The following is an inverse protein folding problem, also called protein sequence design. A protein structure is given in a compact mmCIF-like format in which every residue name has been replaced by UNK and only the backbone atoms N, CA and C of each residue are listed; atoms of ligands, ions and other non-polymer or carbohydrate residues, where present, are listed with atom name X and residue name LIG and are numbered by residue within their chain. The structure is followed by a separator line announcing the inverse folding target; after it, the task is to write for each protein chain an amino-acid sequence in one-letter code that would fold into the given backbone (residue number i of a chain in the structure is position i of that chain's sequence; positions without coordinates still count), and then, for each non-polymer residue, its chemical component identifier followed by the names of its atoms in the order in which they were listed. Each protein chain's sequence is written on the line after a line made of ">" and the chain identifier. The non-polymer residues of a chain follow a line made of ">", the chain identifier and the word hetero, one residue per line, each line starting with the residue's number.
data_IF_335605924461
#
_entry.id   IF_335605924461
#
_cell.length_a   1.000
_cell.length_b   1.000
_cell.length_c   1.000
_cell.angle_alpha   90.00
_cell.angle_beta   90.00
_cell.angle_gamma   90.00
#
_symmetry.space_group_name_H-M   'P 1'
#
loop_
_entity.id
_entity.type
_entity.pdbx_description
1 polymer ?
#
# COMPACT_ATOMS: atom_id res chain seq x y z
N UNK A 1 2.52 -9.54 14.23
CA UNK A 1 3.99 -8.38 13.86
C UNK A 1 3.32 -7.67 15.08
N UNK A 2 2.48 -7.13 15.49
CA UNK A 2 2.02 -5.85 16.81
C UNK A 2 2.07 -6.80 17.65
N UNK A 3 1.53 -8.15 18.31
CA UNK A 3 1.67 -9.07 19.11
C UNK A 3 3.47 -9.40 19.44
N UNK A 4 4.52 -9.10 18.71
CA UNK A 4 5.35 -9.40 18.90
C UNK A 4 6.29 -8.38 19.71
N UNK A 5 5.75 -7.30 18.41
CA UNK A 5 6.66 -5.87 19.19
C UNK A 5 6.10 -5.52 20.46
N UNK A 6 4.95 -5.73 20.66
CA UNK A 6 4.53 -5.89 22.54
C UNK A 6 5.30 -6.97 23.47
N UNK A 7 5.52 -7.77 23.09
CA UNK A 7 6.03 -8.90 23.94
C UNK A 7 7.58 -8.60 24.10
N UNK A 8 8.11 -8.07 22.96
CA UNK A 8 9.93 -7.89 22.88
C UNK A 8 10.09 -6.35 23.33
N UNK A 9 8.85 -5.45 23.03
CA UNK A 9 8.97 -4.00 23.68
C UNK A 9 8.56 -3.98 25.16
N UNK A 10 8.02 -5.02 25.73
CA UNK A 10 7.65 -5.25 27.39
C UNK A 10 8.92 -5.99 28.00
N UNK A 11 9.42 -7.12 27.34
CA UNK A 11 10.81 -7.76 28.06
C UNK A 11 11.94 -7.03 28.13
N UNK A 12 12.38 -5.63 27.07
CA UNK A 12 13.57 -4.84 26.68
C UNK A 12 12.37 -3.94 28.48
N UNK A 13 11.96 -3.66 28.34
CA UNK A 13 10.99 -1.99 29.33
C UNK A 13 11.39 -2.74 30.41
N UNK A 14 11.11 -3.82 31.42
CA UNK A 14 11.24 -4.78 32.04
C UNK A 14 12.76 -4.59 32.41
N UNK A 15 13.67 -4.96 31.57
CA UNK A 15 14.94 -5.32 31.49
C UNK A 15 15.68 -3.82 32.16
N UNK A 16 15.21 -2.83 30.98
CA UNK A 16 16.27 -1.21 30.91
C UNK A 16 15.32 -0.29 31.66
N UNK A 17 14.17 -0.92 32.50
CA UNK A 17 13.58 0.69 33.30
C UNK A 17 14.51 0.58 34.75
N UNK A 18 14.85 0.17 35.20
CA UNK A 18 15.30 0.02 36.46
C UNK A 18 17.31 -0.23 36.54
N UNK A 19 17.69 0.82 36.47
CA UNK A 19 19.27 0.98 36.22
C UNK A 19 19.56 0.41 37.57
N UNK A 20 19.72 -0.03 38.51
CA UNK A 20 19.79 -0.50 39.49
C UNK A 20 20.63 -1.80 39.32
N UNK A 21 19.90 -2.50 38.63
CA UNK A 21 19.56 -3.73 38.22
C UNK A 21 20.89 -4.37 37.17
N UNK A 22 21.40 -3.13 36.60
CA UNK A 22 22.33 -3.04 35.01
C UNK A 22 23.15 -2.04 34.97
N UNK A 23 24.54 -2.50 35.07
CA UNK A 23 25.26 -1.04 35.03
C UNK A 23 25.52 -0.88 33.63
N UNK A 24 25.31 0.57 33.62
CA UNK A 24 25.57 1.64 32.45
C UNK A 24 27.02 1.82 32.04
N UNK A 25 27.05 1.87 31.17
CA UNK A 25 28.73 2.06 30.58
C UNK A 25 29.13 3.72 30.48
N UNK A 26 29.63 4.21 31.67
CA UNK A 26 30.31 5.19 31.68
C UNK A 26 31.53 5.77 30.74
N UNK A 27 31.15 5.69 29.44
CA UNK A 27 31.92 6.23 28.33
C UNK A 27 32.50 7.45 29.04
N UNK A 28 33.80 7.36 29.37
CA UNK A 28 35.17 8.44 29.86
C UNK A 28 35.55 8.46 28.89
N UNK A 29 35.55 9.76 27.66
CA UNK A 29 36.98 10.16 26.95
C UNK A 29 37.35 11.08 27.85
N UNK A 30 39.13 10.85 27.59
CA UNK A 30 40.04 11.45 28.44
C UNK A 30 41.22 11.97 26.78
N UNK A 31 41.22 12.83 26.74
CA UNK A 31 42.29 13.11 26.06
C UNK A 31 42.93 14.75 26.48
N UNK A 32 44.10 15.03 25.71
CA UNK A 32 44.80 15.98 26.41
C UNK A 32 44.68 17.32 24.94
N UNK A 33 44.01 18.29 25.32
CA UNK A 33 43.84 19.23 24.38
C UNK A 33 45.51 20.57 24.90
N UNK A 34 45.06 20.90 23.72
CA UNK A 34 45.81 22.39 23.97
C UNK A 34 45.34 23.43 23.93
N UNK A 35 45.31 24.58 24.65
CA UNK A 35 44.95 26.05 24.46
C UNK A 35 45.27 26.32 23.53
N UNK A 36 44.79 27.02 22.66
CA UNK A 36 44.97 27.93 21.39
C UNK A 36 45.61 28.93 22.12
N UNK A 37 45.58 29.36 22.92
CA UNK A 37 45.78 31.31 23.96
C UNK A 37 46.78 30.79 24.82
N UNK A 38 47.49 29.77 25.33
CA UNK A 38 48.26 30.05 26.40
C UNK A 38 49.50 28.59 26.31
N UNK A 39 49.17 27.70 24.80
CA UNK A 39 50.12 26.86 24.25
C UNK A 39 50.50 25.71 25.46
N UNK A 40 49.43 25.72 26.62
CA UNK A 40 49.78 24.53 27.44
C UNK A 40 48.90 23.52 27.42
N UNK A 41 49.19 22.21 27.98
CA UNK A 41 48.63 21.08 27.86
C UNK A 41 47.72 20.52 29.14
N UNK A 42 46.08 20.82 28.75
CA UNK A 42 45.50 20.22 29.97
C UNK A 42 45.18 19.29 29.76
N UNK A 43 44.42 18.41 30.44
CA UNK A 43 43.53 16.97 30.79
C UNK A 43 42.07 17.05 30.36
N UNK A 44 41.38 17.05 29.22
CA UNK A 44 40.39 16.67 29.50
C UNK A 44 39.65 15.42 29.59
N UNK A 45 38.60 15.46 30.44
CA UNK A 45 37.90 14.20 31.03
C UNK A 45 36.55 14.57 30.56
N UNK A 46 35.87 14.24 29.17
CA UNK A 46 34.31 13.99 28.94
C UNK A 46 33.67 13.04 29.40
N UNK A 47 32.62 13.26 30.14
CA UNK A 47 31.74 11.67 30.39
C UNK A 47 30.07 12.21 29.69
N UNK A 48 29.90 10.84 29.45
CA UNK A 48 28.29 10.71 28.79
C UNK A 48 27.34 11.43 30.06
N UNK A 49 26.52 12.03 29.77
CA UNK A 49 25.31 12.77 30.91
C UNK A 49 24.09 11.86 30.25
N UNK A 50 24.08 10.27 30.58
CA UNK A 50 23.03 9.29 30.38
C UNK A 50 22.11 9.08 31.39
N UNK A 51 20.84 9.52 30.93
CA UNK A 51 19.49 9.38 32.28
C UNK A 51 18.51 8.16 32.13
N UNK A 52 19.10 7.50 32.25
CA UNK A 52 18.04 5.73 32.33
C UNK A 52 16.80 6.00 32.55
N UNK A 53 15.94 7.28 33.05
CA UNK A 53 14.78 7.65 33.78
C UNK A 53 14.35 8.72 32.57
N UNK A 54 15.25 9.21 31.76
CA UNK A 54 14.77 10.30 30.49
C UNK A 54 13.73 9.00 29.29
N UNK A 55 13.24 9.39 29.27
CA UNK A 55 12.30 8.84 27.43
C UNK A 55 13.63 9.11 26.10
N UNK A 56 14.13 10.35 26.55
CA UNK A 56 15.07 10.41 25.26
C UNK A 56 16.05 9.87 25.18
N UNK A 57 16.82 9.60 26.43
CA UNK A 57 18.14 8.71 26.49
C UNK A 57 17.83 7.30 26.67
N UNK A 58 16.98 6.73 27.77
CA UNK A 58 16.28 5.60 27.47
C UNK A 58 14.79 5.42 26.70
N UNK A 59 14.82 5.14 25.39
CA UNK A 59 13.58 5.03 24.67
C UNK A 59 12.79 3.55 25.48
N UNK A 60 13.54 2.58 26.24
CA UNK A 60 12.77 1.75 26.86
C UNK A 60 12.47 2.02 28.39
N UNK A 61 12.38 3.35 28.93
CA UNK A 61 11.96 3.53 30.09
C UNK A 61 10.53 3.53 30.49
N UNK A 62 9.51 4.28 29.33
CA UNK A 62 8.08 3.99 29.15
C UNK A 62 7.62 3.31 28.03
N UNK A 63 6.43 2.43 28.22
CA UNK A 63 5.89 1.42 27.65
C UNK A 63 5.56 1.71 25.83
N UNK A 64 5.24 3.02 25.72
CA UNK A 64 4.39 3.20 24.45
C UNK A 64 5.97 3.51 23.42
N UNK A 65 7.03 4.24 24.45
CA UNK A 65 8.56 4.80 23.44
C UNK A 65 9.15 3.81 23.24
N UNK A 66 8.86 2.34 24.22
CA UNK A 66 9.45 0.84 24.26
C UNK A 66 8.85 0.35 23.00
N UNK A 67 7.60 0.48 22.41
CA UNK A 67 6.90 -0.12 21.48
C UNK A 67 7.64 0.67 20.16
N UNK A 68 7.52 1.81 20.28
CA UNK A 68 7.79 2.74 19.21
C UNK A 68 9.67 1.93 18.75
N UNK A 69 10.34 2.55 19.61
CA UNK A 69 11.66 1.86 18.99
C UNK A 69 12.01 0.31 18.83
N UNK A 70 11.11 -0.56 19.46
CA UNK A 70 11.32 -1.99 19.13
C UNK A 70 10.47 -1.75 17.38
N UNK A 71 9.69 -1.04 17.39
CA UNK A 71 8.99 -1.44 15.89
C UNK A 71 10.00 -0.23 15.31
N UNK A 72 10.76 0.09 15.57
CA UNK A 72 11.43 1.22 14.62
C UNK A 72 13.22 0.33 14.53
N UNK A 73 13.24 -0.56 15.14
CA UNK A 73 14.53 -1.81 15.41
C UNK A 73 15.43 -0.86 15.72
N UNK A 74 15.18 0.27 17.22
CA UNK A 74 16.33 0.83 17.29
C UNK A 74 17.18 0.04 18.67
N UNK A 75 18.02 -0.25 18.45
CA UNK A 75 18.64 -1.10 19.18
C UNK A 75 20.19 -0.67 20.36
N UNK A 76 20.08 1.01 20.05
CA UNK A 76 21.05 1.70 20.36
C UNK A 76 22.06 1.68 21.99
N UNK A 77 20.58 0.85 22.47
CA UNK A 77 21.14 0.85 24.44
C UNK A 77 21.99 -0.03 24.39
N UNK A 78 22.75 -1.37 23.46
CA UNK A 78 23.45 -2.20 23.73
C UNK A 78 24.79 -1.81 24.25
N UNK A 79 25.22 -0.72 23.62
CA UNK A 79 26.43 0.06 23.70
C UNK A 79 26.38 0.75 24.74
N UNK A 80 25.14 0.94 25.66
CA UNK A 80 24.75 2.20 26.71
C UNK A 80 24.96 0.84 28.13
N UNK A 81 24.54 0.20 27.75
CA UNK A 81 24.09 -0.70 29.14
C UNK A 81 25.27 -2.24 29.03
N UNK A 82 25.72 -2.27 29.99
CA UNK A 82 26.79 -3.74 30.19
C UNK A 82 26.00 -4.70 29.92
N UNK A 83 25.17 -5.39 29.51
CA UNK A 83 24.25 -6.67 29.36
C UNK A 83 24.27 -6.75 28.61
N UNK A 84 25.10 -8.94 28.69
CA UNK A 84 25.02 -9.41 26.95
C UNK A 84 23.44 -9.73 26.86
N UNK A 85 22.70 -10.05 27.75
CA UNK A 85 21.32 -10.46 27.46
C UNK A 85 20.76 -9.31 26.48
N UNK A 86 20.66 -7.78 26.35
CA UNK A 86 20.47 -7.06 25.36
C UNK A 86 20.63 -7.57 23.93
N UNK A 87 22.15 -7.72 23.66
CA UNK A 87 22.84 -8.12 22.65
C UNK A 87 21.79 -9.65 22.17
N UNK A 88 21.43 -10.46 22.65
CA UNK A 88 20.88 -11.67 22.57
C UNK A 88 19.57 -11.35 21.85
N UNK A 89 18.81 -10.43 22.96
CA UNK A 89 17.79 -9.85 22.75
C UNK A 89 17.28 -9.69 21.28
N UNK A 90 18.65 -8.29 21.35
CA UNK A 90 17.76 -7.37 19.91
C UNK A 90 17.96 -8.21 18.70
N UNK A 91 19.08 -9.06 18.89
CA UNK A 91 19.79 -10.09 17.30
C UNK A 91 18.05 -10.74 17.34
N UNK A 92 17.65 -11.92 18.77
CA UNK A 92 16.80 -12.53 18.09
C UNK A 92 15.69 -11.52 17.48
N UNK A 93 14.75 -10.34 18.26
CA UNK A 93 14.15 -9.90 17.94
C UNK A 93 14.28 -9.29 16.30
N UNK A 94 15.43 -8.81 15.86
CA UNK A 94 15.76 -8.66 14.60
C UNK A 94 15.72 -9.52 13.36
N UNK A 95 15.61 -10.69 14.03
CA UNK A 95 15.88 -11.77 12.95
C UNK A 95 14.26 -12.53 12.97
N UNK A 96 13.46 -12.21 13.90
CA UNK A 96 12.02 -12.35 13.68
C UNK A 96 10.99 -11.52 13.40
N UNK A 97 11.58 -10.00 13.33
CA UNK A 97 10.77 -9.01 12.89
C UNK A 97 10.69 -8.60 11.59
N UNK A 98 12.52 -8.03 11.39
CA UNK A 98 12.94 -8.18 10.08
C UNK A 98 12.81 -9.07 9.47
N UNK A 99 13.79 -10.23 9.46
CA UNK A 99 13.73 -11.13 8.19
C UNK A 99 12.61 -12.21 8.15
N UNK A 100 11.65 -12.78 9.48
CA UNK A 100 10.68 -13.75 9.17
C UNK A 100 9.54 -12.91 8.78
N UNK A 101 9.15 -11.87 9.70
CA UNK A 101 7.92 -11.68 9.58
C UNK A 101 7.42 -11.16 8.42
N UNK A 102 8.83 -9.75 7.67
CA UNK A 102 8.84 -8.76 7.04
C UNK A 102 8.74 -9.67 5.57
N UNK A 103 9.62 -10.97 5.18
CA UNK A 103 9.39 -11.81 4.21
C UNK A 103 8.45 -12.45 3.62
N UNK A 104 7.48 -13.21 5.50
CA UNK A 104 5.99 -13.67 4.99
C UNK A 104 5.25 -12.74 4.86
N UNK A 105 5.17 -11.63 5.25
CA UNK A 105 4.50 -10.41 5.09
C UNK A 105 4.54 -9.99 3.38
N UNK A 106 5.58 -9.92 2.57
CA UNK A 106 5.71 -9.54 1.47
C UNK A 106 5.19 -11.26 0.33
N UNK A 107 5.56 -12.16 0.79
CA UNK A 107 5.01 -13.86 0.12
C UNK A 107 3.91 -13.22 0.10
N UNK A 108 2.96 -13.44 1.22
CA UNK A 108 1.28 -13.40 1.77
C UNK A 108 1.03 -11.98 0.60
N UNK A 109 1.35 -11.00 0.70
CA UNK A 109 0.84 -9.59 0.02
C UNK A 109 1.48 -10.12 -1.59
N UNK A 110 2.35 -10.32 -2.10
CA UNK A 110 2.72 -11.09 -3.53
C UNK A 110 1.41 -12.06 -4.08
N UNK A 111 1.30 -13.32 -3.02
CA UNK A 111 0.35 -14.05 -3.43
C UNK A 111 -1.11 -13.77 -3.64
N UNK A 112 -1.66 -13.00 -2.71
CA UNK A 112 -3.09 -12.03 -2.86
C UNK A 112 -2.96 -11.53 -3.91
N UNK A 113 -2.08 -11.06 -3.88
CA UNK A 113 -2.10 -9.74 -5.15
C UNK A 113 -2.06 -10.32 -6.65
N UNK A 114 -1.74 -11.63 -6.50
CA UNK A 114 -1.69 -11.87 -7.95
C UNK A 114 -3.05 -12.25 -8.37
N UNK A 115 -3.99 -13.02 -7.04
CA UNK A 115 -5.38 -13.01 -7.69
C UNK A 115 -6.21 -12.21 -7.50
N UNK A 116 -5.61 -11.17 -6.65
CA UNK A 116 -6.86 -10.06 -6.32
C UNK A 116 -6.38 -9.07 -7.60
N UNK A 117 -5.72 -9.12 -8.57
CA UNK A 117 -5.44 -8.65 -10.06
C UNK A 117 -6.15 -8.94 -11.11
N UNK A 118 -6.12 -10.50 -11.06
CA UNK A 118 -7.32 -11.01 -11.97
C UNK A 118 -8.72 -10.44 -11.53
N UNK A 119 -9.14 -10.59 -10.12
CA UNK A 119 -10.53 -10.31 -10.10
C UNK A 119 -11.02 -8.90 -9.28
N UNK A 120 -9.71 -8.21 -9.59
CA UNK A 120 -9.56 -6.62 -9.33
C UNK A 120 -9.96 -5.97 -10.52
N UNK A 121 -9.98 -6.38 -11.39
CA UNK A 121 -10.71 -5.37 -12.86
C UNK A 121 -11.67 -5.50 -12.96
N UNK A 122 -12.30 -7.09 -12.34
CA UNK A 122 -13.95 -7.39 -12.59
C UNK A 122 -14.54 -6.69 -11.32
N UNK A 123 -14.32 -6.59 -10.60
CA UNK A 123 -14.45 -5.56 -9.08
C UNK A 123 -14.73 -4.27 -9.75
N UNK A 124 -14.05 -3.59 -9.91
CA UNK A 124 -13.48 -2.26 -10.51
C UNK A 124 -14.67 -1.84 -11.14
N UNK A 125 -14.87 -2.68 -12.61
CA UNK A 125 -15.39 -2.68 -13.68
C UNK A 125 -17.21 -2.63 -13.11
N UNK A 126 -17.24 -3.16 -12.16
CA UNK A 126 -18.32 -3.46 -11.55
C UNK A 126 -18.85 -2.34 -10.82
N UNK A 127 -17.92 -1.74 -9.79
CA UNK A 127 -18.13 -0.58 -8.98
C UNK A 127 -18.05 0.74 -9.84
N UNK A 128 -17.58 0.41 -10.92
CA UNK A 128 -17.43 2.44 -11.43
C UNK A 128 -18.75 2.32 -12.30
N UNK A 129 -19.56 0.85 -12.52
CA UNK A 129 -20.95 0.56 -13.30
C UNK A 129 -22.09 1.38 -12.16
N UNK A 130 -21.74 0.24 -10.94
CA UNK A 130 -22.71 1.04 -9.93
C UNK A 130 -22.49 2.43 -9.49
N UNK A 131 -21.48 2.90 -9.22
CA UNK A 131 -21.36 4.64 -9.28
C UNK A 131 -22.25 5.19 -10.60
N UNK A 132 -21.91 4.69 -11.48
CA UNK A 132 -22.62 5.50 -13.19
C UNK A 132 -24.23 5.36 -12.99
N UNK A 133 -24.67 4.45 -12.59
CA UNK A 133 -26.28 4.05 -12.06
C UNK A 133 -26.96 4.11 -11.33
N UNK A 134 -25.91 4.50 -10.12
CA UNK A 134 -26.53 5.25 -8.95
C UNK A 134 -26.57 6.78 -9.49
N UNK A 135 -25.50 7.44 -10.09
CA UNK A 135 -25.51 8.85 -10.31
C UNK A 135 -26.65 9.25 -11.25
N UNK A 136 -26.77 8.36 -11.99
CA UNK A 136 -28.11 8.60 -13.52
C UNK A 136 -29.20 8.63 -12.52
N UNK A 137 -30.01 7.31 -11.61
CA UNK A 137 -30.74 7.29 -10.69
C UNK A 137 -30.91 8.59 -9.77
N UNK A 138 -30.27 9.21 -9.39
CA UNK A 138 -30.13 10.85 -8.92
C UNK A 138 -30.33 11.66 -9.90
N UNK A 139 -29.80 12.06 -10.94
CA UNK A 139 -29.71 13.08 -11.78
C UNK A 139 -30.96 13.36 -12.11
N UNK A 140 -31.93 11.98 -12.68
CA UNK A 140 -33.36 12.19 -13.37
C UNK A 140 -34.29 12.39 -12.57
N UNK A 141 -33.91 12.78 -10.76
CA UNK A 141 -34.63 13.19 -10.02
C UNK A 141 -34.44 14.46 -9.62
N UNK A 142 -33.10 15.17 -9.53
CA UNK A 142 -33.31 16.25 -8.70
C UNK A 142 -32.41 17.35 -9.93
N UNK A 143 -31.85 17.38 -10.97
CA UNK A 143 -31.06 18.28 -11.32
C UNK A 143 -31.23 18.86 -12.72
N UNK A 144 -32.33 18.28 -13.96
CA UNK A 144 -32.81 18.74 -14.79
C UNK A 144 -33.89 18.61 -15.47
N UNK A 145 -35.04 18.93 -16.41
CA UNK A 145 -36.18 18.69 -16.64
C UNK A 145 -35.70 17.62 -17.71
N UNK A 146 -37.01 16.58 -17.49
CA UNK A 146 -36.73 15.24 -18.27
C UNK A 146 -36.46 15.03 -20.07
N UNK A 147 -35.71 14.79 -20.54
CA UNK A 147 -35.41 15.09 -21.77
C UNK A 147 -36.19 14.17 -22.47
N UNK A 148 -37.19 14.29 -23.50
CA UNK A 148 -37.96 13.58 -24.24
C UNK A 148 -37.46 12.71 -24.37
N UNK A 149 -38.92 11.59 -24.17
CA UNK A 149 -38.11 10.23 -24.39
C UNK A 149 -37.73 9.47 -26.02
N UNK A 150 -36.68 9.08 -26.34
CA UNK A 150 -36.21 8.54 -27.47
C UNK A 150 -36.97 7.96 -28.21
N UNK A 151 -37.68 8.34 -29.30
CA UNK A 151 -38.56 7.20 -30.03
C UNK A 151 -37.98 6.15 -30.66
N UNK A 152 -36.67 6.28 -30.93
CA UNK A 152 -36.13 4.79 -31.23
C UNK A 152 -34.49 4.95 -30.78
N UNK A 153 -34.01 3.91 -30.23
CA UNK A 153 -33.00 3.42 -29.37
C UNK A 153 -32.14 3.33 -30.07
N UNK A 154 -31.39 3.62 -30.93
CA UNK A 154 -29.74 2.90 -31.60
C UNK A 154 -28.39 2.95 -30.84
N UNK A 155 -27.78 1.75 -30.63
CA UNK A 155 -26.58 1.60 -30.38
C UNK A 155 -25.78 1.25 -31.84
N UNK A 156 -24.93 2.91 -31.53
CA UNK A 156 -23.38 2.55 -32.16
C UNK A 156 -22.43 1.67 -32.09
N UNK A 157 -22.85 0.35 -32.66
CA UNK A 157 -21.54 -0.92 -31.78
C UNK A 157 -20.39 -0.28 -32.85
N UNK A 158 -18.98 0.28 -32.52
CA UNK A 158 -17.88 -0.48 -33.27
C UNK A 158 -17.87 -1.74 -33.66
N UNK A 159 -18.30 -1.84 -34.76
CA UNK A 159 -17.76 -3.65 -35.19
C UNK A 159 -16.70 -4.51 -35.25
N UNK A 160 -15.69 -2.99 -35.98
CA UNK A 160 -14.21 -3.66 -35.38
C UNK A 160 -13.83 -4.31 -33.85
N UNK A 161 -13.90 -3.80 -32.98
CA UNK A 161 -14.11 -4.59 -31.78
C UNK A 161 -14.78 -5.69 -31.54
N UNK A 162 -16.02 -5.49 -31.87
CA UNK A 162 -16.66 -7.09 -31.94
C UNK A 162 -16.58 -8.17 -32.59
N UNK A 163 -15.80 -8.04 -33.97
CA UNK A 163 -15.52 -8.97 -34.14
C UNK A 163 -14.39 -9.76 -34.10
N UNK A 164 -12.92 -8.52 -33.71
CA UNK A 164 -12.22 -9.33 -32.93
C UNK A 164 -12.41 -9.66 -31.79
N UNK A 165 -13.02 -9.56 -30.87
CA UNK A 165 -13.89 -9.91 -29.98
C UNK A 165 -14.47 -11.28 -30.39
N UNK A 166 -14.92 -11.52 -30.57
CA UNK A 166 -16.11 -12.93 -31.17
C UNK A 166 -14.63 -13.52 -31.58
N UNK A 167 -13.93 -13.63 -32.45
CA UNK A 167 -12.72 -14.36 -32.81
C UNK A 167 -11.69 -14.89 -31.35
N UNK A 168 -11.91 -13.99 -30.59
CA UNK A 168 -10.43 -14.09 -29.20
C UNK A 168 -11.83 -15.12 -28.37
N UNK A 169 -13.16 -15.14 -28.81
CA UNK A 169 -13.82 -16.32 -27.81
C UNK A 169 -14.23 -17.31 -28.38
N UNK A 170 -13.85 -17.41 -29.81
CA UNK A 170 -14.41 -18.57 -30.34
C UNK A 170 -13.83 -19.94 -29.73
N UNK A 171 -12.63 -19.55 -28.95
CA UNK A 171 -11.78 -21.15 -27.95
C UNK A 171 -12.24 -21.11 -26.75
N UNK A 172 -13.11 -20.07 -26.37
CA UNK A 172 -13.78 -20.52 -24.71
C UNK A 172 -14.94 -20.70 -24.92
N UNK A 173 -15.26 -22.36 -24.98
CA UNK A 173 -16.52 -22.86 -24.84
C UNK A 173 -17.16 -22.84 -23.75
N UNK A 174 -18.13 -22.84 -24.10
CA UNK A 174 -19.64 -23.38 -23.24
C UNK A 174 -21.02 -21.85 -22.47
N UNK A 175 -20.42 -21.26 -22.11
CA UNK A 175 -21.29 -20.34 -21.80
C UNK A 175 -21.94 -19.36 -22.72
N UNK A 176 -21.23 -19.33 -24.28
CA UNK A 176 -22.14 -18.08 -25.08
C UNK A 176 -22.23 -18.74 -26.53
N UNK A 177 -22.19 -20.39 -25.99
CA UNK A 177 -23.20 -20.89 -27.55
C UNK A 177 -24.58 -20.45 -27.51
N UNK A 178 -25.30 -20.52 -26.48
CA UNK A 178 -26.50 -20.36 -25.62
C UNK A 178 -26.86 -18.56 -26.39
N UNK A 179 -25.89 -18.02 -26.51
CA UNK A 179 -26.38 -16.82 -26.44
C UNK A 179 -26.55 -16.58 -28.24
N UNK A 180 -24.88 -17.21 -29.10
CA UNK A 180 -25.20 -17.19 -30.86
C UNK A 180 -26.74 -17.04 -31.53
N UNK A 181 -27.28 -18.55 -30.65
CA UNK A 181 -28.24 -18.63 -31.35
C UNK A 181 -29.64 -17.58 -31.30
N UNK A 182 -29.71 -16.77 -30.38
CA UNK A 182 -30.83 -16.29 -30.37
C UNK A 182 -30.21 -14.57 -31.13
N UNK A 183 -29.20 -14.77 -31.40
CA UNK A 183 -28.75 -13.51 -32.36
C UNK A 183 -29.18 -13.90 -33.82
N UNK A 184 -28.64 -14.94 -33.99
CA UNK A 184 -28.77 -15.24 -35.95
C UNK A 184 -30.30 -15.53 -35.63
N UNK A 185 -31.39 -15.01 -35.25
CA UNK A 185 -32.71 -16.09 -35.53
C UNK A 185 -32.99 -14.22 -35.32
N UNK A 186 -32.84 -13.43 -34.89
CA UNK A 186 -33.10 -11.89 -35.51
C UNK A 186 -32.04 -11.27 -36.30
N UNK A 187 -32.63 -11.78 -37.37
CA UNK A 187 -31.88 -11.30 -38.86
C UNK A 187 -31.75 -10.10 -38.79
N UNK A 188 -30.60 -9.20 -39.21
CA UNK A 188 -30.13 -8.41 -39.37
C UNK A 188 -30.82 -8.18 -40.86
N UNK A 189 -31.85 -7.63 -41.04
CA UNK A 189 -32.60 -6.95 -42.15
C UNK A 189 -31.58 -6.00 -42.45
N UNK A 190 -30.65 -6.25 -42.91
CA UNK A 190 -30.16 -5.47 -44.22
C UNK A 190 -31.36 -4.57 -44.38
N UNK A 191 -31.74 -3.50 -44.41
CA UNK A 191 -32.44 -2.19 -44.55
C UNK A 191 -31.16 -1.23 -45.68
N UNK A 192 -31.29 -2.08 -46.79
CA UNK A 192 -31.20 -1.35 -48.08
C UNK A 192 -31.86 -0.58 -48.07
N UNK A 193 -32.11 0.59 -47.36
CA UNK A 193 -32.78 2.27 -48.00
C UNK A 193 -32.61 2.91 -47.41
N UNK A 194 -31.83 3.09 -48.46
CA UNK A 194 -31.17 4.46 -48.84
C UNK A 194 -31.79 6.30 -49.31
N UNK A 195 -32.67 6.29 -48.55
CA UNK A 195 -33.42 7.41 -48.20
C UNK A 195 -33.45 8.29 -47.34
N UNK A 196 -32.90 7.82 -46.49
CA UNK A 196 -32.63 9.02 -45.42
C UNK A 196 -31.41 8.99 -44.88
N UNK A 197 -30.22 9.00 -45.21
CA UNK A 197 -28.51 9.90 -45.22
C UNK A 197 -28.95 11.16 -44.49
N UNK A 198 -29.39 11.65 -43.65
CA UNK A 198 -29.53 12.84 -42.80
C UNK A 198 -28.11 13.80 -42.62
N UNK A 199 -27.16 12.89 -43.20
CA UNK A 199 -25.74 13.69 -43.01
C UNK A 199 -25.21 13.58 -44.45
N UNK A 200 -25.46 14.47 -45.28
CA UNK A 200 -24.63 14.83 -46.34
C UNK A 200 -23.17 15.55 -45.71
N UNK A 201 -21.86 14.58 -45.86
CA UNK A 201 -21.17 15.23 -45.77
C UNK A 201 -20.35 15.69 -46.55
N UNK A 202 -20.70 17.12 -46.40
CA UNK A 202 -20.33 18.38 -47.23
C UNK A 202 -18.58 18.04 -47.73
N UNK A 203 -18.40 17.27 -49.36
CA UNK A 203 -16.92 17.21 -49.37
C UNK A 203 -16.09 18.34 -49.65
N UNK A 204 -15.94 19.00 -49.07
CA UNK A 204 -15.45 20.66 -49.18
C UNK A 204 -13.74 20.41 -49.14
N UNK A 205 -13.18 19.37 -49.92
CA UNK A 205 -11.26 20.11 -50.20
C UNK A 205 -11.77 19.89 -51.62
N UNK A 206 -12.17 21.01 -52.13
CA UNK A 206 -10.95 21.78 -53.54
C UNK A 206 -10.04 22.13 -53.58
N UNK A 207 -9.06 21.73 -54.32
CA UNK A 207 -7.65 22.72 -54.55
C UNK A 207 -8.11 24.23 -55.38
#
# INVERSE_FOLDING_TARGET
>A
MILLIIAFAHTMLVLLKNPEIIKINDNTFSGNAISTTTNERFNIDIKSDFDPRNTNDNPFYEFLTSMKATYLGNWIQSDVFDFWAIDVLSLIASIFLITILQNMFITLMSGIYEQAATKGRQALLRYRANQIADYEALHHIHLRPHEPDPKYIYYIGRSKNFEEWQESRKDQDTIYKGFENKFKTNNLRKFVDDKFLIWKYDDDSKM
#
